data_IF_689426833662
#
_entry.id   IF_689426833662
#
_cell.length_a   1.000
_cell.length_b   1.000
_cell.length_c   1.000
_cell.angle_alpha   90.00
_cell.angle_beta   90.00
_cell.angle_gamma   90.00
#
_symmetry.space_group_name_H-M   'P 1'
#
loop_
_entity.id
_entity.type
_entity.pdbx_description
1 polymer ?
#
# COMPACT_ATOMS: atom_id res chain seq x y z
N UNK A 1 61.70 57.68 -18.21
CA UNK A 1 62.57 58.32 -17.21
C UNK A 1 61.94 59.40 -16.49
N UNK A 2 61.81 59.54 -15.17
CA UNK A 2 62.09 58.45 -14.39
C UNK A 2 60.80 58.40 -13.49
N UNK A 3 59.85 57.27 -13.14
CA UNK A 3 59.92 56.63 -12.08
C UNK A 3 59.48 56.92 -10.54
N UNK A 4 57.82 57.01 -10.10
CA UNK A 4 57.45 55.54 -9.45
C UNK A 4 57.71 56.22 -7.85
N UNK A 5 57.16 55.62 -6.41
CA UNK A 5 55.36 55.25 -6.33
C UNK A 5 55.96 55.49 -5.00
N UNK A 6 54.23 55.23 -4.15
CA UNK A 6 54.14 54.57 -3.13
C UNK A 6 54.15 55.26 -1.60
N UNK A 7 53.81 55.23 -0.15
CA UNK A 7 52.90 54.93 0.62
C UNK A 7 51.70 55.62 1.73
N UNK A 8 50.73 55.50 1.49
CA UNK A 8 50.29 55.38 3.22
C UNK A 8 48.90 55.98 3.08
N UNK A 9 47.89 55.45 3.07
CA UNK A 9 46.98 55.68 4.05
C UNK A 9 45.84 56.69 4.84
N UNK A 10 44.91 57.09 4.77
CA UNK A 10 44.22 57.79 6.24
C UNK A 10 43.62 56.30 7.51
N UNK A 11 44.02 57.38 8.48
CA UNK A 11 43.33 56.12 9.89
C UNK A 11 42.47 57.06 10.23
N UNK A 12 40.98 56.62 10.22
CA UNK A 12 39.67 56.46 11.14
C UNK A 12 38.93 54.94 11.35
N UNK A 13 39.59 54.59 11.91
CA UNK A 13 38.95 52.96 12.33
C UNK A 13 37.94 53.33 13.54
N UNK A 14 36.66 53.91 12.95
CA UNK A 14 35.44 53.53 14.37
C UNK A 14 35.26 51.84 14.63
N UNK A 15 35.21 52.07 15.93
CA UNK A 15 34.81 50.53 17.30
C UNK A 15 33.77 50.20 16.53
N UNK A 16 33.58 48.82 16.22
CA UNK A 16 32.47 48.00 15.90
C UNK A 16 31.91 47.37 17.66
N UNK A 17 30.89 46.93 18.34
CA UNK A 17 30.70 45.87 19.32
C UNK A 17 30.06 44.54 19.08
N UNK A 18 30.87 43.59 18.99
CA UNK A 18 30.40 42.42 19.19
C UNK A 18 28.93 41.81 19.88
N UNK A 19 28.16 41.38 20.00
CA UNK A 19 27.16 41.05 21.40
C UNK A 19 25.91 41.44 21.06
N UNK A 20 25.19 41.19 19.87
CA UNK A 20 23.57 40.77 19.72
C UNK A 20 22.84 39.90 19.01
N UNK A 21 23.73 39.03 18.61
CA UNK A 21 22.89 37.59 17.81
C UNK A 21 22.13 36.51 18.51
N UNK A 22 22.48 36.13 19.69
CA UNK A 22 22.13 34.58 20.23
C UNK A 22 21.15 34.69 20.93
N UNK A 23 20.59 36.34 20.86
CA UNK A 23 19.03 36.23 21.65
C UNK A 23 17.99 35.77 20.89
N UNK A 24 17.82 36.10 19.65
CA UNK A 24 16.59 35.49 18.45
C UNK A 24 17.14 34.17 18.49
N UNK A 25 17.86 33.63 18.58
CA UNK A 25 17.62 32.36 18.07
C UNK A 25 17.57 30.76 18.92
N UNK A 26 17.64 31.78 20.36
CA UNK A 26 17.10 30.31 21.59
C UNK A 26 15.96 31.08 21.77
N UNK A 27 15.06 31.83 21.29
CA UNK A 27 13.90 32.42 21.46
C UNK A 27 13.14 31.33 19.86
N UNK A 28 13.53 30.89 19.14
CA UNK A 28 12.86 30.35 17.83
C UNK A 28 12.72 28.09 18.32
N UNK A 29 13.99 28.17 18.67
CA UNK A 29 14.25 27.18 19.80
C UNK A 29 13.52 26.90 20.83
N UNK A 30 13.24 27.13 21.42
CA UNK A 30 11.39 27.24 22.43
C UNK A 30 10.63 27.42 21.67
N UNK A 31 10.20 27.95 20.81
CA UNK A 31 9.08 27.79 19.95
C UNK A 31 8.94 26.61 19.81
N UNK A 32 9.71 26.44 18.69
CA UNK A 32 9.62 24.53 18.26
C UNK A 32 9.67 23.45 19.14
N UNK A 33 10.06 23.63 20.49
CA UNK A 33 10.23 22.23 21.84
C UNK A 33 8.72 23.09 22.29
N UNK A 34 8.18 23.65 22.74
CA UNK A 34 6.53 23.41 22.83
C UNK A 34 5.86 23.27 22.02
N UNK A 35 5.74 23.87 20.57
CA UNK A 35 5.22 22.52 19.54
C UNK A 35 4.82 21.25 19.67
N UNK A 36 6.20 20.87 20.24
CA UNK A 36 6.39 19.34 20.30
C UNK A 36 5.81 18.71 22.04
N UNK A 37 6.41 19.74 22.68
CA UNK A 37 5.55 19.24 24.41
C UNK A 37 4.20 19.03 24.26
N UNK A 38 3.58 20.31 23.56
CA UNK A 38 2.06 19.96 23.36
C UNK A 38 1.32 18.88 22.37
N UNK A 39 2.34 18.53 21.39
CA UNK A 39 1.94 17.66 20.28
C UNK A 39 2.38 16.22 21.58
N UNK A 40 2.92 16.14 22.33
CA UNK A 40 3.53 15.21 23.57
C UNK A 40 2.05 14.73 24.15
N UNK A 41 1.88 15.94 24.97
CA UNK A 41 0.58 16.23 25.86
C UNK A 41 -0.55 16.16 25.42
N UNK A 42 -0.68 16.09 23.75
CA UNK A 42 -1.33 15.69 22.83
C UNK A 42 -2.28 14.44 22.46
N UNK A 43 -0.54 13.91 22.77
CA UNK A 43 -0.58 11.99 22.55
C UNK A 43 -0.53 11.18 23.65
N UNK A 44 -0.63 11.90 24.75
CA UNK A 44 -0.87 11.06 26.44
C UNK A 44 -2.69 11.34 26.46
N UNK A 45 -3.24 11.91 25.88
CA UNK A 45 -4.75 12.01 26.20
C UNK A 45 -5.30 10.54 25.61
N UNK A 46 -6.38 10.37 26.20
CA UNK A 46 -7.64 9.23 25.45
C UNK A 46 -8.09 9.23 24.39
N UNK A 47 -8.31 10.51 24.41
CA UNK A 47 -9.27 11.24 23.10
C UNK A 47 -8.47 10.52 21.90
N UNK A 48 -7.06 11.04 21.74
CA UNK A 48 -5.82 10.80 20.96
C UNK A 48 -5.72 9.53 20.56
N UNK A 49 -5.48 8.04 21.40
CA UNK A 49 -5.49 7.16 21.25
C UNK A 49 -6.53 6.60 20.98
N UNK A 50 -7.80 6.87 21.10
CA UNK A 50 -9.13 6.73 20.76
C UNK A 50 -9.30 6.91 19.23
N UNK A 51 -8.59 8.20 18.61
CA UNK A 51 -8.70 8.57 17.48
C UNK A 51 -7.71 7.97 16.46
N UNK A 52 -6.71 7.54 17.28
CA UNK A 52 -5.87 6.31 16.61
C UNK A 52 -6.19 5.07 15.98
N UNK A 53 -6.96 4.68 17.62
CA UNK A 53 -7.46 3.27 17.51
C UNK A 53 -8.43 3.27 16.19
N UNK A 54 -9.59 4.34 16.63
CA UNK A 54 -10.63 4.14 15.16
C UNK A 54 -10.28 4.20 14.03
N UNK A 55 -9.24 5.30 13.61
CA UNK A 55 -8.46 5.02 11.89
C UNK A 55 -8.03 3.49 12.05
N UNK A 56 -7.34 3.57 12.71
CA UNK A 56 -6.66 1.94 12.60
C UNK A 56 -7.98 0.81 12.03
N UNK A 57 -8.87 1.21 12.39
CA UNK A 57 -9.88 0.25 12.42
C UNK A 57 -10.85 0.47 11.08
N UNK A 58 -11.03 1.78 10.98
CA UNK A 58 -11.84 1.92 9.52
C UNK A 58 -10.58 1.69 8.76
N UNK A 59 -9.58 2.04 8.49
CA UNK A 59 -8.50 1.25 7.15
C UNK A 59 -8.12 -0.11 7.31
N UNK A 60 -8.73 -0.92 8.48
CA UNK A 60 -8.71 -2.43 7.84
C UNK A 60 -9.82 -2.72 7.60
N UNK A 61 -10.66 -2.25 7.76
CA UNK A 61 -11.99 -2.45 7.50
C UNK A 61 -12.24 -2.07 6.04
N UNK A 62 -11.77 -1.04 5.48
CA UNK A 62 -11.67 -0.90 4.00
C UNK A 62 -10.59 -2.15 3.71
N UNK A 63 -9.86 -2.10 3.54
CA UNK A 63 -8.48 -2.93 2.86
C UNK A 63 -9.38 -4.33 2.94
N UNK A 64 -10.51 -4.99 4.29
CA UNK A 64 -10.93 -5.98 4.33
C UNK A 64 -12.01 -6.40 3.60
N UNK A 65 -12.47 -5.39 2.88
CA UNK A 65 -13.63 -4.94 2.43
C UNK A 65 -13.48 -5.37 0.54
N UNK A 66 -12.88 -5.27 0.18
CA UNK A 66 -12.23 -6.37 -0.94
C UNK A 66 -12.48 -7.78 -0.57
N UNK A 67 -13.84 -7.90 -0.17
CA UNK A 67 -13.88 -9.63 -0.56
C UNK A 67 -13.65 -10.13 -2.19
N UNK A 68 -13.14 -11.35 -2.30
CA UNK A 68 -12.37 -11.86 -3.76
C UNK A 68 -13.86 -12.06 -4.02
N UNK A 69 -13.78 -10.94 -4.98
CA UNK A 69 -14.68 -10.83 -6.36
C UNK A 69 -14.15 -11.68 -7.58
N UNK A 70 -15.23 -12.75 -7.70
CA UNK A 70 -15.33 -13.77 -9.05
C UNK A 70 -14.83 -12.85 -10.23
N UNK A 71 -13.78 -13.40 -11.24
CA UNK A 71 -13.63 -13.16 -12.51
C UNK A 71 -15.01 -12.95 -13.28
N UNK A 72 -15.41 -12.09 -14.53
CA UNK A 72 -16.31 -12.08 -15.00
C UNK A 72 -16.22 -14.01 -15.73
N UNK A 73 -18.16 -14.22 -15.66
CA UNK A 73 -17.96 -15.41 -16.23
C UNK A 73 -17.69 -16.57 -14.96
N UNK A 74 -17.40 -16.59 -13.77
CA UNK A 74 -17.36 -17.38 -12.61
C UNK A 74 -17.76 -16.44 -11.57
N UNK A 75 -18.74 -18.02 -10.71
CA UNK A 75 -19.13 -17.68 -9.40
C UNK A 75 -18.50 -18.13 -8.33
N UNK A 76 -18.79 -17.67 -6.85
CA UNK A 76 -18.42 -18.55 -6.18
C UNK A 76 -19.16 -20.16 -6.05
N UNK A 77 -18.19 -20.90 -5.51
CA UNK A 77 -18.74 -22.27 -5.85
C UNK A 77 -17.44 -23.14 -4.55
N UNK A 78 -18.15 -24.41 -4.89
CA UNK A 78 -17.16 -25.95 -4.13
C UNK A 78 -17.05 -26.82 -4.61
N UNK A 79 -15.94 -27.33 -4.77
CA UNK A 79 -15.56 -28.77 -5.65
C UNK A 79 -14.32 -30.04 -4.66
N UNK A 80 -14.78 -30.73 -5.20
CA UNK A 80 -13.85 -31.95 -4.50
C UNK A 80 -12.08 -31.85 -4.76
N UNK A 81 -11.61 -29.96 -4.95
CA UNK A 81 -10.16 -30.15 -5.83
C UNK A 81 -9.72 -28.59 -5.82
N UNK A 82 -8.88 -28.61 -6.28
CA UNK A 82 -8.46 -26.94 -6.35
C UNK A 82 -9.24 -26.46 -7.42
N UNK A 83 -9.09 -25.32 -7.76
CA UNK A 83 -8.99 -24.73 -9.30
C UNK A 83 -8.62 -25.23 -10.81
N UNK A 84 -9.39 -25.47 -11.50
CA UNK A 84 -9.06 -26.39 -12.86
C UNK A 84 -8.92 -27.68 -12.76
N UNK A 85 -9.52 -27.99 -11.63
CA UNK A 85 -9.58 -29.73 -11.39
C UNK A 85 -11.16 -30.42 -12.14
N UNK A 86 -11.03 -31.17 -12.96
CA UNK A 86 -12.48 -31.86 -13.26
C UNK A 86 -13.48 -32.36 -12.79
N UNK A 87 -13.49 -32.26 -10.96
CA UNK A 87 -14.19 -32.66 -10.26
C UNK A 87 -15.12 -31.19 -9.52
N UNK A 88 -14.06 -30.11 -9.55
CA UNK A 88 -14.97 -29.12 -9.23
C UNK A 88 -16.12 -28.46 -10.30
N UNK A 89 -15.01 -28.25 -12.07
CA UNK A 89 -15.22 -27.32 -13.07
C UNK A 89 -15.47 -28.18 -14.38
N UNK A 90 -15.58 -27.60 -15.33
CA UNK A 90 -15.63 -27.88 -16.47
C UNK A 90 -14.01 -27.60 -17.01
N UNK A 91 -13.34 -28.49 -17.71
CA UNK A 91 -11.93 -27.92 -17.95
C UNK A 91 -11.54 -27.97 -19.59
N UNK A 92 -10.61 -27.64 -20.21
CA UNK A 92 -10.72 -27.46 -22.00
C UNK A 92 -9.75 -28.47 -22.31
N UNK A 93 -10.03 -29.49 -23.42
CA UNK A 93 -9.48 -30.94 -23.54
C UNK A 93 -9.10 -31.77 -22.45
N UNK A 94 -10.35 -31.92 -21.46
CA UNK A 94 -10.09 -33.08 -20.49
C UNK A 94 -11.67 -33.80 -20.37
N UNK A 95 -11.62 -34.36 -20.90
CA UNK A 95 -12.64 -35.55 -20.78
C UNK A 95 -12.77 -35.63 -19.24
N UNK A 96 -14.05 -35.70 -18.73
CA UNK A 96 -14.29 -36.60 -17.40
C UNK A 96 -14.86 -37.91 -17.77
N UNK A 97 -13.37 -38.48 -17.50
CA UNK A 97 -13.65 -39.69 -17.45
C UNK A 97 -14.43 -40.73 -17.08
N UNK A 98 -15.91 -41.46 -17.06
CA UNK A 98 -16.48 -42.39 -16.28
C UNK A 98 -15.73 -43.23 -15.18
N UNK A 99 -15.66 -42.72 -13.82
CA UNK A 99 -15.09 -43.18 -13.20
C UNK A 99 -14.27 -42.11 -11.91
N UNK A 100 -14.01 -41.04 -12.27
CA UNK A 100 -13.36 -39.98 -11.66
C UNK A 100 -13.90 -39.77 -10.34
N UNK A 101 -12.79 -39.94 -9.50
CA UNK A 101 -13.14 -40.20 -7.82
C UNK A 101 -12.64 -39.08 -7.26
N UNK A 102 -13.65 -38.24 -7.19
CA UNK A 102 -13.59 -36.67 -6.78
C UNK A 102 -13.51 -36.55 -5.39
N UNK A 103 -12.58 -36.42 -3.88
CA UNK A 103 -12.48 -35.91 -3.24
C UNK A 103 -13.71 -35.36 -2.54
N UNK A 104 -14.43 -35.77 -1.39
CA UNK A 104 -15.52 -35.26 -0.30
C UNK A 104 -15.43 -33.83 0.24
N UNK A 105 -13.63 -33.52 -0.13
CA UNK A 105 -13.65 -32.10 0.86
C UNK A 105 -14.13 -31.25 -0.23
N UNK A 106 -14.75 -30.05 0.61
CA UNK A 106 -15.08 -28.87 -0.35
C UNK A 106 -14.03 -27.99 -0.35
N UNK A 107 -13.49 -27.54 -1.99
CA UNK A 107 -12.70 -26.17 -1.31
C UNK A 107 -13.29 -25.16 -1.91
N UNK A 108 -13.61 -24.05 -1.11
CA UNK A 108 -14.03 -22.77 -1.82
C UNK A 108 -13.10 -21.71 -2.77
N UNK A 109 -13.57 -21.62 -4.09
CA UNK A 109 -12.81 -20.66 -4.95
C UNK A 109 -13.97 -20.00 -5.80
N UNK A 110 -13.06 -19.50 -6.28
CA UNK A 110 -14.47 -19.00 -8.02
C UNK A 110 -14.24 -20.12 -9.03
N UNK A 111 -15.34 -20.61 -9.58
CA UNK A 111 -15.63 -21.54 -10.77
C UNK A 111 -16.10 -21.25 -11.66
N UNK A 112 -15.87 -21.85 -12.81
CA UNK A 112 -16.33 -21.21 -13.96
C UNK A 112 -18.16 -21.72 -14.42
N UNK A 113 -18.92 -20.51 -14.60
CA UNK A 113 -20.33 -20.54 -15.01
C UNK A 113 -20.86 -22.11 -15.21
N UNK A 114 -21.98 -22.30 -15.44
CA UNK A 114 -22.06 -23.51 -15.98
C UNK A 114 -22.06 -23.49 -17.24
N UNK A 115 -21.97 -24.21 -18.23
CA UNK A 115 -21.51 -24.47 -19.63
C UNK A 115 -20.72 -23.97 -20.42
N UNK A 116 -19.67 -23.05 -19.56
CA UNK A 116 -18.40 -22.58 -19.56
C UNK A 116 -17.09 -23.90 -18.87
N UNK A 117 -16.22 -23.83 -19.83
CA UNK A 117 -14.58 -24.15 -19.58
C UNK A 117 -13.62 -23.76 -18.97
N UNK A 118 -12.97 -24.15 -18.14
CA UNK A 118 -11.86 -23.23 -17.82
C UNK A 118 -10.73 -23.64 -19.01
N UNK A 119 -10.16 -22.72 -19.25
CA UNK A 119 -9.25 -22.78 -20.63
C UNK A 119 -7.86 -23.13 -19.42
N UNK A 120 -7.47 -23.53 -19.59
CA UNK A 120 -5.57 -23.96 -18.83
C UNK A 120 -4.61 -22.76 -19.17
N UNK A 121 -3.99 -22.60 -20.21
CA UNK A 121 -3.47 -21.79 -20.73
C UNK A 121 -3.53 -20.16 -19.96
N UNK A 122 -4.97 -19.79 -19.88
CA UNK A 122 -5.17 -18.22 -19.24
C UNK A 122 -5.77 -18.45 -18.11
N UNK A 123 -6.50 -19.45 -18.04
CA UNK A 123 -6.95 -19.81 -16.39
C UNK A 123 -8.76 -19.02 -16.72
N UNK A 124 -9.13 -18.69 -17.94
CA UNK A 124 -10.31 -17.99 -18.03
C UNK A 124 -11.47 -19.16 -18.31
N UNK A 125 -12.35 -18.78 -18.42
CA UNK A 125 -13.66 -19.76 -18.04
C UNK A 125 -14.49 -19.45 -20.03
N UNK A 126 -14.37 -20.02 -20.96
CA UNK A 126 -14.45 -19.91 -22.38
C UNK A 126 -15.93 -20.83 -22.26
N UNK A 127 -16.83 -20.47 -24.12
CA UNK A 127 -17.70 -21.52 -24.05
C UNK A 127 -16.65 -22.56 -24.86
N UNK A 128 -17.23 -23.80 -24.84
CA UNK A 128 -16.46 -24.76 -25.19
C UNK A 128 -16.07 -25.10 -26.63
N UNK A 129 -16.48 -24.19 -27.45
CA UNK A 129 -16.18 -24.16 -28.82
C UNK A 129 -14.83 -23.08 -28.92
N UNK A 130 -14.49 -22.28 -28.13
CA UNK A 130 -13.29 -21.67 -27.91
C UNK A 130 -12.05 -22.34 -27.02
N UNK A 131 -12.20 -23.78 -26.99
CA UNK A 131 -11.10 -25.30 -26.33
C UNK A 131 -10.27 -25.16 -27.65
N UNK A 132 -9.69 -24.96 -28.02
CA UNK A 132 -8.36 -24.98 -28.90
C UNK A 132 -7.60 -26.35 -28.54
N UNK A 133 -7.99 -27.64 -29.06
CA UNK A 133 -6.84 -28.73 -29.24
C UNK A 133 -5.65 -28.47 -29.05
#
# INVERSE_FOLDING_TARGET
MTSDSQSNAPSDAMSVPHGHYIKPLLAIISLEEREIEQIMASMASPIFSTLVILTVIITLSIICAEGLKCPQGEHRGCGGGSLGDPCVENVCNVEKTFGLICPLKCVHGCVCDRGLYRRLTDKKCVPKSECKS
#
